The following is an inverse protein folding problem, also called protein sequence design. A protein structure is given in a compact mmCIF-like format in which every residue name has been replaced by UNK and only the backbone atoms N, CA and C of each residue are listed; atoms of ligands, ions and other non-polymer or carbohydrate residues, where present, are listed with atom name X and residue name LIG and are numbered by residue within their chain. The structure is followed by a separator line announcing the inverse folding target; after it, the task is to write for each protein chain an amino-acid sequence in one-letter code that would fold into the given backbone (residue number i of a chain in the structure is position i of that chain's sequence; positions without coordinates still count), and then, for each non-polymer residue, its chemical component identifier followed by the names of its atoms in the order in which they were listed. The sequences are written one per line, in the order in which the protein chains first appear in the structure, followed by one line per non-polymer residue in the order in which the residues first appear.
data_IF_440142321889
#
_entry.id   IF_440142321889
#
_cell.length_a   1.000
_cell.length_b   1.000
_cell.length_c   1.000
_cell.angle_alpha   90.00
_cell.angle_beta   90.00
_cell.angle_gamma   90.00
#
_symmetry.space_group_name_H-M   'P 1'
#
loop_
_entity.id
_entity.type
_entity.pdbx_description
1 polymer ?
#
# COMPACT_ATOMS: atom_id res chain seq x y z
N UNK A 1 16.32 11.58 12.20
CA UNK A 1 16.91 12.74 11.77
C UNK A 1 16.25 12.61 10.60
N UNK A 2 15.86 13.72 9.76
CA UNK A 2 15.12 13.43 8.91
C UNK A 2 15.93 14.91 7.37
N UNK A 3 15.85 14.15 6.16
CA UNK A 3 16.65 14.75 5.13
C UNK A 3 15.55 14.98 4.08
N UNK A 4 16.14 16.80 4.12
CA UNK A 4 14.91 17.01 2.77
C UNK A 4 15.54 16.27 1.18
N UNK A 5 14.50 16.16 -0.24
CA UNK A 5 15.38 15.42 -1.01
C UNK A 5 14.40 16.66 -2.26
N UNK A 6 15.51 16.41 -3.17
CA UNK A 6 15.21 17.15 -4.51
C UNK A 6 14.47 16.16 -5.18
N UNK A 7 13.13 16.06 -5.37
CA UNK A 7 12.07 15.10 -6.02
C UNK A 7 11.73 15.84 -7.23
N UNK A 8 11.45 15.04 -8.47
CA UNK A 8 11.03 15.25 -9.76
C UNK A 8 9.69 15.99 -9.80
N UNK A 9 9.62 16.41 -10.87
CA UNK A 9 8.43 17.42 -10.90
C UNK A 9 6.86 16.57 -11.01
N UNK A 10 6.73 15.32 -11.38
CA UNK A 10 6.22 14.47 -11.13
C UNK A 10 5.88 13.68 -9.82
N UNK A 11 6.57 14.12 -8.79
CA UNK A 11 6.46 13.83 -7.32
C UNK A 11 6.36 15.13 -6.38
N UNK A 12 5.83 16.36 -7.07
CA UNK A 12 5.58 17.43 -6.80
C UNK A 12 4.29 17.87 -5.63
N UNK A 13 3.63 16.80 -5.41
CA UNK A 13 2.61 16.09 -4.69
C UNK A 13 2.89 15.80 -3.20
N UNK A 14 4.48 15.04 -3.53
CA UNK A 14 4.92 14.68 -2.37
C UNK A 14 5.53 15.25 -1.40
N UNK A 15 5.81 15.07 0.39
CA UNK A 15 6.37 15.87 0.77
C UNK A 15 8.05 15.40 0.73
N UNK A 16 8.86 16.63 0.49
CA UNK A 16 10.33 15.86 0.29
C UNK A 16 11.06 15.85 1.40
N UNK A 17 10.62 15.87 2.73
CA UNK A 17 11.46 15.54 3.99
C UNK A 17 11.05 13.99 4.73
N UNK A 18 12.02 13.49 4.24
CA UNK A 18 11.98 12.13 4.83
C UNK A 18 12.62 11.26 6.27
N UNK A 19 12.35 10.62 6.83
CA UNK A 19 13.13 9.94 7.73
C UNK A 19 13.91 8.67 7.49
N UNK A 20 15.27 9.13 8.08
CA UNK A 20 16.74 8.36 7.61
C UNK A 20 16.43 6.62 7.32
N UNK A 21 15.50 6.18 8.46
CA UNK A 21 15.28 4.76 8.12
C UNK A 21 14.68 4.42 7.00
N UNK A 22 13.73 5.39 6.58
CA UNK A 22 13.12 5.26 5.48
C UNK A 22 13.93 4.75 4.23
N UNK A 23 14.70 5.69 4.20
CA UNK A 23 15.73 6.14 3.08
C UNK A 23 16.28 4.79 2.95
N UNK A 24 16.97 4.13 4.20
CA UNK A 24 17.43 2.90 4.57
C UNK A 24 17.29 1.71 4.09
N UNK A 25 15.68 1.75 4.52
CA UNK A 25 15.05 0.86 3.77
C UNK A 25 14.70 0.59 2.34
N UNK A 26 13.79 1.49 2.01
CA UNK A 26 14.21 1.99 0.54
C UNK A 26 15.33 1.07 0.15
N UNK A 27 16.46 1.40 0.17
CA UNK A 27 17.76 0.93 -0.55
C UNK A 27 18.05 -0.28 -0.30
N UNK A 28 18.00 -1.11 0.91
CA UNK A 28 17.86 -2.47 1.15
C UNK A 28 16.66 -3.19 0.43
N UNK A 29 15.85 -2.57 -0.33
CA UNK A 29 13.91 -3.26 -0.72
C UNK A 29 14.34 -2.94 -1.69
N UNK A 30 15.62 -3.22 -2.93
CA UNK A 30 15.43 -2.61 -4.35
C UNK A 30 14.30 -3.75 -5.38
N UNK A 31 13.70 -4.97 -4.65
CA UNK A 31 13.16 -5.68 -4.89
C UNK A 31 11.62 -5.22 -4.99
N UNK A 32 11.19 -4.93 -3.96
CA UNK A 32 9.59 -4.20 -3.70
C UNK A 32 9.56 -2.63 -4.31
N UNK A 33 10.67 -2.31 -5.24
CA UNK A 33 10.53 -0.90 -6.07
C UNK A 33 9.97 -1.43 -7.21
N UNK A 34 8.42 -0.79 -7.04
CA UNK A 34 7.20 -1.13 -7.72
C UNK A 34 7.60 0.26 -8.43
N UNK A 35 7.40 0.16 -10.30
CA UNK A 35 7.57 1.44 -11.08
C UNK A 35 6.23 2.37 -11.03
N UNK A 36 6.29 3.09 -10.53
CA UNK A 36 5.14 4.30 -10.33
C UNK A 36 3.96 4.54 -11.43
N UNK A 37 3.99 4.09 -12.79
CA UNK A 37 3.26 3.92 -14.03
C UNK A 37 2.40 2.75 -13.67
N UNK A 38 3.13 1.70 -13.03
CA UNK A 38 2.22 0.45 -12.97
C UNK A 38 1.53 0.17 -11.59
N UNK A 39 1.37 1.40 -10.85
CA UNK A 39 0.60 1.26 -9.75
C UNK A 39 -0.66 2.81 -10.08
N UNK A 40 -2.15 2.78 -10.47
CA UNK A 40 -2.68 3.96 -10.74
C UNK A 40 -3.27 4.52 -9.17
N UNK A 41 -2.36 5.49 -8.82
CA UNK A 41 -2.27 6.12 -7.99
C UNK A 41 -3.33 7.47 -8.59
N UNK A 42 -4.27 7.83 -8.37
CA UNK A 42 -5.11 9.15 -8.44
C UNK A 42 -4.08 10.20 -8.51
N UNK A 43 -4.80 11.32 -9.30
CA UNK A 43 -4.04 12.84 -9.04
C UNK A 43 -3.97 13.23 -6.92
N UNK A 44 -4.54 12.95 -6.54
CA UNK A 44 -4.72 12.45 -5.08
C UNK A 44 -3.98 12.36 -4.52
N UNK A 45 -2.52 11.69 -4.70
CA UNK A 45 -2.08 10.19 -3.98
C UNK A 45 -2.67 9.33 -3.45
N UNK A 46 -4.18 9.18 -3.71
CA UNK A 46 -4.99 8.15 -3.34
C UNK A 46 -4.89 6.67 -4.32
N UNK A 47 -5.06 5.75 -3.43
CA UNK A 47 -4.99 3.76 -3.82
C UNK A 47 -6.76 3.55 -3.71
N UNK A 48 -7.26 3.73 -4.52
CA UNK A 48 -8.39 2.73 -4.72
C UNK A 48 -8.50 1.28 -4.68
N UNK A 49 -8.36 1.06 -3.75
CA UNK A 49 -8.27 -0.83 -3.72
C UNK A 49 -9.86 -1.07 -4.10
N UNK A 50 -10.57 -1.93 -5.11
CA UNK A 50 -11.60 -2.11 -5.16
C UNK A 50 -11.81 -3.68 -4.42
N UNK A 51 -12.95 -3.65 -3.66
CA UNK A 51 -13.27 -5.17 -2.86
C UNK A 51 -13.93 -6.12 -4.47
N UNK A 52 -13.37 -6.89 -4.51
CA UNK A 52 -13.46 -7.95 -5.96
C UNK A 52 -14.73 -8.86 -5.02
N UNK A 53 -14.47 -9.63 -3.78
CA UNK A 53 -15.40 -10.38 -3.23
C UNK A 53 -15.42 -10.47 -1.78
N UNK A 54 -16.05 -11.16 -1.15
CA UNK A 54 -16.01 -11.51 0.41
C UNK A 54 -15.50 -13.05 0.34
N UNK A 55 -13.89 -13.06 0.70
CA UNK A 55 -13.50 -14.32 0.53
C UNK A 55 -13.88 -15.59 1.36
N UNK A 56 -13.91 -15.02 2.63
CA UNK A 56 -14.13 -15.67 3.75
C UNK A 56 -14.86 -14.83 5.27
N UNK A 57 -16.19 -15.26 5.71
CA UNK A 57 -16.82 -14.88 7.13
C UNK A 57 -16.18 -15.84 8.33
N UNK A 58 -16.01 -15.59 9.24
CA UNK A 58 -15.47 -15.86 10.60
C UNK A 58 -16.16 -15.22 11.74
N UNK A 59 -16.47 -15.91 12.72
CA UNK A 59 -16.74 -14.83 14.10
C UNK A 59 -16.32 -15.15 15.12
N UNK A 60 -15.30 -14.81 15.87
CA UNK A 60 -14.93 -14.72 17.04
C UNK A 60 -15.18 -14.89 18.43
N UNK A 61 -15.98 -15.44 19.40
CA UNK A 61 -16.13 -15.45 20.58
C UNK A 61 -15.07 -15.04 21.44
N UNK A 62 -14.92 -13.76 21.80
CA UNK A 62 -14.42 -13.48 23.67
C UNK A 62 -15.52 -13.77 24.53
N UNK A 63 -14.35 -13.75 26.05
CA UNK A 63 -15.37 -13.89 26.61
C UNK A 63 -17.10 -13.38 26.78
N UNK A 64 -16.83 -11.86 26.14
CA UNK A 64 -18.08 -11.20 27.13
C UNK A 64 -18.58 -10.59 25.70
N UNK A 65 -18.13 -11.22 24.21
CA UNK A 65 -18.85 -10.82 23.31
C UNK A 65 -18.49 -11.19 21.96
N UNK A 66 -19.11 -11.54 20.75
CA UNK A 66 -19.18 -12.26 19.44
C UNK A 66 -18.38 -11.00 18.67
N UNK A 67 -17.26 -11.33 18.18
CA UNK A 67 -17.03 -10.14 16.80
C UNK A 67 -17.16 -11.12 15.60
N UNK A 68 -18.15 -11.03 14.16
CA UNK A 68 -17.83 -11.09 12.78
C UNK A 68 -17.18 -10.03 12.68
N UNK A 69 -15.75 -11.44 11.28
CA UNK A 69 -14.62 -10.23 10.76
C UNK A 69 -15.21 -11.22 9.31
N UNK A 70 -14.77 -10.36 7.96
CA UNK A 70 -14.99 -10.96 6.54
C UNK A 70 -13.39 -10.81 6.21
N UNK A 71 -12.82 -11.64 5.93
CA UNK A 71 -11.81 -11.42 4.61
C UNK A 71 -12.11 -11.14 3.72
N UNK A 72 -11.64 -10.12 3.07
CA UNK A 72 -11.87 -9.28 1.22
C UNK A 72 -11.02 -9.74 0.70
N UNK A 73 -11.27 -9.87 -0.98
CA UNK A 73 -10.49 -10.16 -1.73
C UNK A 73 -10.16 -8.67 -2.64
N UNK A 74 -9.28 -8.13 -2.47
CA UNK A 74 -8.97 -6.89 -3.08
C UNK A 74 -8.41 -6.62 -4.64
N UNK A 75 -8.81 -6.43 -5.69
CA UNK A 75 -8.71 -6.41 -6.74
C UNK A 75 -7.07 -5.65 -7.22
N UNK A 76 -5.44 -5.92 -6.83
CA UNK A 76 -4.95 -5.25 -6.74
C UNK A 76 -4.87 -4.89 -8.30
N UNK A 77 -4.55 -3.72 -8.72
CA UNK A 77 -4.04 -3.50 -9.95
C UNK A 77 -2.68 -4.50 -11.16
N UNK A 78 -1.83 -5.24 -9.92
CA UNK A 78 -1.19 -5.89 -9.93
C UNK A 78 -1.49 -7.15 -10.45
N UNK A 79 -1.52 -7.34 -11.81
CA UNK A 79 -1.34 -8.90 -12.44
C UNK A 79 -0.44 -9.32 -11.88
N UNK A 80 0.18 -9.85 -10.84
CA UNK A 80 0.89 -10.86 -11.06
C UNK A 80 0.20 -12.30 -11.43
N UNK A 81 0.27 -12.58 -12.70
CA UNK A 81 -0.45 -14.20 -13.09
C UNK A 81 0.87 -15.00 -12.15
N UNK A 82 0.51 -15.44 -11.54
CA UNK A 82 1.53 -16.53 -10.55
C UNK A 82 0.77 -18.14 -11.81
N UNK A 83 1.65 -19.04 -12.36
CA UNK A 83 1.31 -19.76 -13.33
C UNK A 83 1.32 -20.56 -12.34
#
# INVERSE_FOLDING_TARGET
IYYELELPAELSAVHPVFHISLLNKCVSDLASIVPLGSVAVNDSLTYEDVPVEIFDRQVRRFRNKQVASVKVLWKSQFIERAT
#
